data_IF_283991448557
#
_entry.id   IF_283991448557
#
_cell.length_a   1.000
_cell.length_b   1.000
_cell.length_c   1.000
_cell.angle_alpha   90.00
_cell.angle_beta   90.00
_cell.angle_gamma   90.00
#
_symmetry.space_group_name_H-M   'P 1'
#
loop_
_entity.id
_entity.type
_entity.pdbx_description
1 polymer ?
#
# COMPACT_ATOMS: atom_id res chain seq x y z
N UNK A 1 -27.53 1.97 -7.78
CA UNK A 1 -26.67 2.51 -9.12
C UNK A 1 -25.02 1.85 -8.46
N UNK A 2 -24.74 0.87 -9.01
CA UNK A 2 -23.36 0.24 -8.79
C UNK A 2 -22.60 1.07 -9.76
N UNK A 3 -21.41 1.53 -9.03
CA UNK A 3 -20.10 2.09 -9.75
C UNK A 3 -19.22 1.16 -9.51
N UNK A 4 -18.24 1.46 -10.72
CA UNK A 4 -16.97 0.22 -10.59
C UNK A 4 -15.57 1.16 -10.63
N UNK A 5 -14.37 0.91 -10.09
CA UNK A 5 -13.32 1.46 -10.55
C UNK A 5 -12.47 0.86 -10.02
N UNK A 6 -11.05 0.96 -10.69
CA UNK A 6 -10.31 0.01 -10.99
C UNK A 6 -8.79 0.41 -10.75
N UNK A 7 -7.79 0.18 -9.98
CA UNK A 7 -6.65 0.72 -10.17
C UNK A 7 -5.59 -0.68 -10.25
N UNK A 8 -4.37 -0.68 -11.37
CA UNK A 8 -3.36 -0.99 -11.93
C UNK A 8 -2.67 -0.56 -10.59
N UNK A 9 -1.74 -1.75 -9.98
CA UNK A 9 -1.02 -1.79 -9.03
C UNK A 9 0.66 -2.09 -10.09
N UNK A 10 1.35 -1.45 -9.24
CA UNK A 10 3.08 -1.33 -9.94
C UNK A 10 3.92 -1.25 -8.45
N UNK A 11 4.72 -2.35 -8.64
CA UNK A 11 5.99 -2.10 -7.75
C UNK A 11 6.96 -0.79 -7.84
N UNK A 12 6.89 0.07 -6.55
CA UNK A 12 7.76 1.37 -6.20
C UNK A 12 9.48 0.27 -5.31
N UNK A 13 10.51 0.89 -6.21
CA UNK A 13 11.69 0.25 -5.70
C UNK A 13 11.97 -1.23 -5.76
N UNK A 14 11.26 -1.74 -6.86
CA UNK A 14 11.10 -3.02 -7.30
C UNK A 14 12.74 -3.37 -7.25
N UNK A 15 13.35 -3.26 -8.24
CA UNK A 15 14.65 -3.49 -8.31
C UNK A 15 15.85 -3.52 -6.84
N UNK A 16 15.65 -2.31 -6.27
CA UNK A 16 15.94 -2.62 -5.44
C UNK A 16 15.99 -3.24 -4.01
N UNK A 17 14.69 -3.46 -4.22
CA UNK A 17 14.14 -4.95 -3.05
C UNK A 17 13.88 -6.12 -3.06
N UNK A 18 14.65 -6.45 -5.00
CA UNK A 18 14.80 -7.78 -5.56
C UNK A 18 13.27 -8.51 -5.82
N UNK A 19 12.27 -7.92 -5.56
CA UNK A 19 10.54 -8.59 -5.92
C UNK A 19 9.54 -7.18 -6.54
N UNK A 20 9.49 -7.47 -7.53
CA UNK A 20 8.47 -6.45 -8.43
C UNK A 20 6.71 -7.20 -8.06
N UNK A 21 6.58 -6.57 -7.11
CA UNK A 21 4.93 -7.09 -6.95
C UNK A 21 3.92 -6.14 -8.06
N UNK A 22 2.71 -7.12 -9.01
CA UNK A 22 2.33 -6.72 -9.83
C UNK A 22 0.74 -6.83 -9.43
N UNK A 23 -0.31 -6.36 -9.35
CA UNK A 23 -1.56 -6.31 -9.41
C UNK A 23 -2.86 -5.58 -9.53
N UNK A 24 -3.95 -5.45 -9.17
CA UNK A 24 -5.09 -5.42 -9.61
C UNK A 24 -6.47 -5.02 -8.15
N UNK A 25 -6.44 -3.75 -8.02
CA UNK A 25 -7.62 -3.71 -7.19
C UNK A 25 -9.00 -3.20 -7.85
N UNK A 26 -10.00 -3.85 -7.36
CA UNK A 26 -11.23 -3.59 -7.68
C UNK A 26 -12.06 -2.47 -6.91
N UNK A 27 -12.99 -1.67 -7.17
CA UNK A 27 -13.61 -0.87 -6.14
C UNK A 27 -14.86 -1.18 -6.87
N UNK A 28 -15.97 -1.95 -5.93
CA UNK A 28 -17.52 -1.51 -6.09
C UNK A 28 -18.13 -1.00 -5.13
N UNK A 29 -18.89 0.20 -5.22
CA UNK A 29 -19.80 0.89 -4.72
C UNK A 29 -21.47 0.33 -5.17
N UNK A 30 -21.86 -0.29 -4.13
CA UNK A 30 -23.25 -0.22 -4.17
C UNK A 30 -23.96 -0.18 -3.36
N UNK A 31 -24.45 0.99 -3.70
CA UNK A 31 -25.71 1.75 -2.24
C UNK A 31 -24.88 2.09 -1.32
N UNK A 32 -24.73 1.50 0.13
CA UNK A 32 -24.26 2.21 1.23
C UNK A 32 -22.82 1.42 1.33
N UNK A 33 -22.55 0.08 0.72
CA UNK A 33 -21.62 -1.01 0.21
C UNK A 33 -20.59 -0.80 -0.62
N UNK A 34 -19.42 -0.64 -0.04
CA UNK A 34 -18.08 -1.09 -0.74
C UNK A 34 -17.45 -2.01 -0.76
N UNK A 35 -17.47 -2.65 -1.97
CA UNK A 35 -16.36 -4.15 -1.91
C UNK A 35 -15.27 -3.78 -2.33
N UNK A 36 -13.89 -4.44 -1.94
CA UNK A 36 -12.78 -3.82 -2.12
C UNK A 36 -12.15 -5.71 -2.84
N UNK A 37 -11.95 -5.85 -3.91
CA UNK A 37 -10.86 -7.03 -4.21
C UNK A 37 -9.70 -6.60 -5.07
N UNK A 38 -8.60 -7.32 -4.45
CA UNK A 38 -7.26 -6.83 -4.40
C UNK A 38 -6.57 -8.19 -4.89
N UNK A 39 -6.60 -8.57 -5.88
CA UNK A 39 -5.33 -9.46 -6.90
C UNK A 39 -3.79 -9.11 -6.85
N UNK A 40 -2.98 -10.03 -6.17
CA UNK A 40 -2.06 -9.46 -6.31
C UNK A 40 -0.84 -10.59 -6.37
N UNK A 41 0.78 -10.79 -7.24
CA UNK A 41 1.56 -11.30 -8.10
C UNK A 41 2.93 -11.02 -7.19
N UNK A 42 3.86 -12.12 -7.35
CA UNK A 42 5.01 -11.53 -7.30
C UNK A 42 5.51 -10.54 -6.30
N UNK A 43 4.26 -10.40 -5.22
CA UNK A 43 4.59 -9.95 -3.81
C UNK A 43 5.93 -10.70 -2.93
N UNK A 44 6.83 -9.71 -1.83
CA UNK A 44 7.55 -10.82 -1.23
C UNK A 44 6.37 -11.99 -0.48
N UNK A 45 6.94 -13.19 0.03
CA UNK A 45 6.21 -13.99 0.27
C UNK A 45 6.02 -13.84 2.00
N UNK A 46 5.61 -14.49 2.85
CA UNK A 46 5.18 -14.47 4.26
C UNK A 46 5.79 -13.49 5.16
N UNK A 47 4.77 -11.88 4.31
CA UNK A 47 4.98 -10.60 4.66
C UNK A 47 3.72 -10.27 4.37
N UNK A 48 3.62 -9.26 5.79
CA UNK A 48 2.09 -8.90 5.70
C UNK A 48 2.33 -7.02 4.91
N UNK A 49 1.11 -7.41 3.98
CA UNK A 49 1.13 -6.01 3.07
C UNK A 49 0.64 -5.34 3.12
N UNK A 50 0.53 -4.23 3.77
CA UNK A 50 -0.30 -2.95 4.23
C UNK A 50 -0.53 -1.93 3.19
N UNK A 51 -1.47 -1.73 2.84
CA UNK A 51 -2.22 -1.44 1.77
C UNK A 51 -3.38 0.01 2.41
N UNK A 52 -3.13 0.98 2.03
CA UNK A 52 -4.22 2.43 2.37
C UNK A 52 -4.22 3.06 1.26
N UNK A 53 -5.24 4.26 1.24
CA UNK A 53 -5.44 5.19 -0.05
C UNK A 53 -4.47 6.41 0.17
N UNK A 54 -4.53 7.20 -0.91
CA UNK A 54 -3.43 8.25 -1.28
C UNK A 54 -4.79 9.40 -1.40
N UNK A 55 -4.33 10.56 -1.52
CA UNK A 55 -5.46 11.68 -1.59
C UNK A 55 -5.38 13.11 -1.46
N UNK A 56 -6.18 13.81 -1.62
CA UNK A 56 -5.13 15.20 -1.49
C UNK A 56 -6.59 15.92 -0.84
N UNK A 57 -6.88 16.58 0.31
CA UNK A 57 -7.67 17.34 0.89
C UNK A 57 -8.92 18.36 -0.38
N UNK A 58 -7.89 18.80 -1.28
CA UNK A 58 -8.63 19.29 -2.18
C UNK A 58 -9.16 19.10 -3.46
N UNK A 59 -8.98 17.30 -2.87
CA UNK A 59 -9.61 16.69 -4.01
C UNK A 59 -8.79 16.26 -5.46
N UNK A 60 -7.16 17.09 -5.74
CA UNK A 60 -6.93 17.00 -6.77
C UNK A 60 -6.33 15.30 -6.85
N UNK A 61 -6.06 14.55 -8.13
CA UNK A 61 -6.04 13.35 -8.32
C UNK A 61 -4.86 12.88 -7.77
N UNK A 62 -4.86 12.37 -7.26
CA UNK A 62 -3.30 11.73 -7.00
C UNK A 62 -2.40 10.64 -7.88
N UNK A 63 -1.27 10.51 -7.84
CA UNK A 63 -0.54 9.70 -8.75
C UNK A 63 0.04 8.68 -8.38
N UNK A 64 0.57 7.47 -8.78
CA UNK A 64 1.92 6.85 -8.65
C UNK A 64 2.79 7.68 -8.29
N UNK A 65 3.79 7.68 -7.43
CA UNK A 65 5.01 7.99 -7.12
C UNK A 65 5.98 7.00 -8.20
N UNK A 66 7.32 7.98 -8.38
CA UNK A 66 8.26 7.14 -9.80
C UNK A 66 9.50 7.37 -8.61
N UNK A 67 10.52 6.28 -9.87
CA UNK A 67 11.36 6.82 -9.30
C UNK A 67 12.29 8.65 -9.44
N UNK A 68 11.97 9.26 -10.29
CA UNK A 68 11.17 10.71 -10.29
C UNK A 68 11.17 11.71 -9.01
N UNK A 69 11.12 10.98 -8.09
CA UNK A 69 10.38 11.50 -6.89
C UNK A 69 11.88 11.09 -5.32
N UNK A 70 12.32 10.09 -6.44
CA UNK A 70 13.85 9.91 -5.34
C UNK A 70 14.78 11.41 -5.04
N UNK A 71 14.11 12.41 -4.20
CA UNK A 71 14.87 13.86 -3.95
C UNK A 71 15.91 13.49 -3.04
N UNK A 72 16.24 12.63 -2.32
CA UNK A 72 17.72 12.66 -1.21
C UNK A 72 18.58 12.03 -2.48
N UNK A 73 18.42 11.10 -3.43
CA UNK A 73 18.91 10.37 -4.44
C UNK A 73 20.25 9.47 -4.33
N UNK A 74 19.07 8.97 -2.76
CA UNK A 74 19.94 7.40 -2.06
C UNK A 74 19.21 6.26 -3.37
N UNK A 75 18.68 6.11 -3.68
CA UNK A 75 18.28 5.04 -5.07
C UNK A 75 17.04 4.47 -4.43
N UNK A 76 16.26 5.09 -3.24
CA UNK A 76 15.00 4.52 -3.22
C UNK A 76 14.03 5.84 -3.22
N UNK A 77 12.76 5.93 -3.34
CA UNK A 77 11.75 6.25 -2.92
C UNK A 77 11.03 6.43 -1.89
N UNK A 78 11.03 7.40 -0.73
CA UNK A 78 10.77 7.30 0.64
C UNK A 78 9.34 7.53 0.88
N UNK A 79 8.51 7.37 1.68
CA UNK A 79 7.29 7.97 2.07
C UNK A 79 6.87 9.10 2.20
N UNK A 80 7.90 9.86 2.37
CA UNK A 80 7.86 11.80 2.34
C UNK A 80 7.75 12.11 0.85
N UNK A 81 8.88 11.52 0.20
CA UNK A 81 8.87 11.84 -1.17
C UNK A 81 7.92 11.44 -1.95
N UNK A 82 7.09 10.82 -1.72
CA UNK A 82 5.58 10.42 -2.21
C UNK A 82 4.36 11.51 -2.19
N UNK A 83 4.71 12.18 -1.27
CA UNK A 83 3.47 13.11 -0.54
C UNK A 83 3.16 13.50 -1.71
N UNK A 84 4.44 14.67 -2.57
CA UNK A 84 3.33 15.43 -3.25
C UNK A 84 3.12 15.04 -5.32
N UNK A 85 2.93 13.88 -4.98
CA UNK A 85 2.42 13.39 -6.19
C UNK A 85 0.87 12.39 -5.98
N UNK A 86 1.21 11.61 -4.54
CA UNK A 86 0.11 10.80 -4.42
C UNK A 86 -0.91 11.38 -3.30
N UNK A 87 -0.17 12.43 -2.46
CA UNK A 87 -1.05 13.09 -1.38
C UNK A 87 -0.69 12.49 0.08
N UNK A 88 -1.06 12.83 1.10
CA UNK A 88 -0.83 11.73 2.40
C UNK A 88 -1.89 10.34 2.14
N UNK A 89 -0.71 9.63 2.91
CA UNK A 89 -1.38 8.41 2.88
C UNK A 89 -2.80 8.70 4.62
N UNK A 90 -3.75 7.86 3.99
CA UNK A 90 -4.82 7.46 4.69
C UNK A 90 -4.88 5.93 4.82
N UNK A 91 -3.95 6.03 5.92
CA UNK A 91 -4.30 5.00 6.96
C UNK A 91 -5.85 5.10 7.97
N UNK A 92 -6.29 4.27 8.29
CA UNK A 92 -7.72 4.45 7.84
C UNK A 92 -8.08 5.46 8.77
N UNK A 93 -9.72 5.61 8.31
CA UNK A 93 -10.12 6.45 8.89
C UNK A 93 -10.71 6.88 10.34
N UNK A 94 -9.52 7.03 11.06
CA UNK A 94 -10.04 7.22 12.61
C UNK A 94 -8.28 8.34 12.90
N UNK A 95 -9.01 9.33 13.61
CA UNK A 95 -8.14 10.21 14.70
C UNK A 95 -7.33 9.99 15.73
N UNK A 96 -6.76 8.97 15.73
CA UNK A 96 -6.00 7.89 15.65
C UNK A 96 -5.38 6.83 15.29
N UNK A 97 -4.49 6.55 14.57
CA UNK A 97 -3.89 5.77 13.59
C UNK A 97 -3.53 4.42 14.22
N UNK A 98 -2.35 5.20 15.44
CA UNK A 98 -1.06 4.51 16.29
C UNK A 98 -2.30 3.54 17.54
N UNK A 99 -3.49 3.80 17.35
CA UNK A 99 -4.59 3.25 19.08
C UNK A 99 -5.51 2.15 17.65
N UNK A 100 -5.25 2.03 16.67
CA UNK A 100 -5.90 1.09 15.51
C UNK A 100 -5.43 -0.64 15.91
N UNK A 101 -6.82 -0.97 16.93
CA UNK A 101 -6.48 -2.50 17.08
C UNK A 101 -6.48 -3.10 15.75
N UNK A 102 -5.52 -3.79 15.22
CA UNK A 102 -5.20 -4.04 13.50
C UNK A 102 -5.27 -6.00 14.01
N UNK A 103 -6.40 -6.43 13.67
CA UNK A 103 -6.44 -7.85 14.15
C UNK A 103 -5.92 -8.68 13.40
N UNK A 104 -4.45 -8.79 13.77
CA UNK A 104 -3.54 -9.84 13.06
C UNK A 104 -3.99 -11.11 12.37
N UNK A 105 -5.09 -11.62 13.02
CA UNK A 105 -5.85 -13.17 12.89
C UNK A 105 -6.54 -13.24 11.42
N UNK A 106 -6.94 -12.39 11.33
CA UNK A 106 -7.67 -12.07 10.14
C UNK A 106 -6.96 -11.81 8.23
N UNK A 107 -5.76 -11.25 8.64
CA UNK A 107 -5.05 -10.63 7.59
C UNK A 107 -4.34 -12.29 6.81
N UNK A 108 -4.63 -12.28 5.55
CA UNK A 108 -4.40 -13.77 4.60
C UNK A 108 -2.89 -14.05 5.43
N UNK A 109 -2.84 -14.60 6.43
CA UNK A 109 -1.31 -15.12 6.40
C UNK A 109 -1.65 -16.47 5.51
N UNK A 110 -0.30 -16.57 4.58
CA UNK A 110 0.26 -17.70 4.33
C UNK A 110 1.15 -18.68 4.60
N UNK A 111 0.86 -19.08 5.72
CA UNK A 111 1.58 -20.44 6.72
C UNK A 111 1.95 -21.61 6.38
N UNK A 112 2.84 -22.02 6.22
CA UNK A 112 3.28 -23.59 7.11
C UNK A 112 4.47 -23.11 7.61
N UNK A 113 4.36 -23.37 8.57
CA UNK A 113 5.58 -24.08 9.86
C UNK A 113 6.26 -22.56 10.42
N UNK A 114 6.07 -22.00 11.79
CA UNK A 114 6.76 -21.22 12.21
C UNK A 114 7.13 -22.18 13.61
N UNK A 115 8.38 -22.08 14.40
CA UNK A 115 8.39 -20.52 15.44
C UNK A 115 9.70 -20.02 15.04
N UNK A 116 9.69 -18.56 15.38
CA UNK A 116 10.64 -17.74 16.17
C UNK A 116 9.94 -16.60 16.09
N UNK A 117 10.52 -15.27 17.13
CA UNK A 117 9.70 -14.51 17.26
C UNK A 117 9.95 -12.86 16.88
N UNK A 118 8.64 -12.13 16.84
CA UNK A 118 8.67 -11.11 16.35
C UNK A 118 10.01 -10.19 17.44
N UNK A 119 10.85 -8.96 15.62
CA UNK A 119 11.42 -8.27 16.63
C UNK A 119 11.03 -6.93 16.53
N UNK A 120 10.39 -6.30 17.42
CA UNK A 120 10.16 -4.54 17.53
C UNK A 120 11.09 -3.78 17.20
N UNK A 121 11.17 -2.96 15.96
CA UNK A 121 12.38 -1.85 16.05
C UNK A 121 12.69 -2.00 15.42
N UNK A 122 12.77 -1.34 13.97
CA UNK A 122 14.00 -1.50 12.89
C UNK A 122 13.04 -0.47 11.45
N UNK A 123 13.67 0.38 11.12
CA UNK A 123 13.36 1.41 9.93
C UNK A 123 11.65 1.07 9.08
N UNK A 124 10.48 1.51 9.76
CA UNK A 124 9.25 0.99 8.92
C UNK A 124 9.17 1.70 7.73
N UNK A 125 10.12 2.42 7.11
CA UNK A 125 10.01 3.21 6.17
C UNK A 125 10.64 2.39 4.75
N UNK A 126 11.92 2.07 5.14
CA UNK A 126 12.71 1.56 3.70
C UNK A 126 12.74 -0.15 3.50
N UNK A 127 11.97 -0.87 4.76
CA UNK A 127 11.57 -2.03 4.25
C UNK A 127 10.53 -2.49 3.71
N UNK A 128 9.58 -1.42 3.51
CA UNK A 128 7.66 -1.51 3.51
C UNK A 128 8.07 -1.28 1.43
N UNK A 129 7.45 -2.75 1.31
CA UNK A 129 7.13 -2.99 -0.32
C UNK A 129 6.12 -2.28 -0.66
N UNK A 130 5.96 -0.39 -0.86
CA UNK A 130 5.03 0.11 -1.66
C UNK A 130 5.12 0.04 -2.86
N UNK A 131 3.58 -0.37 -2.69
CA UNK A 131 2.83 -0.97 -4.16
C UNK A 131 1.41 0.44 -4.91
N UNK A 132 1.39 1.20 -5.97
CA UNK A 132 0.81 2.08 -6.42
C UNK A 132 0.38 1.83 -7.34
N UNK A 133 -0.81 2.36 -6.97
CA UNK A 133 -1.93 1.67 -8.55
C UNK A 133 -2.69 3.45 -7.94
N UNK A 134 -3.67 3.63 -9.50
CA UNK A 134 -4.56 5.17 -9.37
C UNK A 134 -5.82 4.44 -10.34
N UNK A 135 -6.92 4.94 -9.64
CA UNK A 135 -8.32 4.92 -10.12
C UNK A 135 -8.62 5.34 -11.29
N UNK A 136 -9.21 4.29 -12.17
CA UNK A 136 -9.19 4.67 -13.57
C UNK A 136 -11.20 4.51 -13.49
#
# INVERSE_FOLDING_TARGET
MTKTYKAEITSLNGDKIGTHPTGEATFTIDGDTLTVEITMDHTSPNTQHWMHFHGFPDGKDAKPATAAQDINHDGYVDLPETEPVSGTTMVPFNDAPEKMDIPTDNLPNFRRGWPFPLQEGGSVGRNQQEVQGSLQ
#
